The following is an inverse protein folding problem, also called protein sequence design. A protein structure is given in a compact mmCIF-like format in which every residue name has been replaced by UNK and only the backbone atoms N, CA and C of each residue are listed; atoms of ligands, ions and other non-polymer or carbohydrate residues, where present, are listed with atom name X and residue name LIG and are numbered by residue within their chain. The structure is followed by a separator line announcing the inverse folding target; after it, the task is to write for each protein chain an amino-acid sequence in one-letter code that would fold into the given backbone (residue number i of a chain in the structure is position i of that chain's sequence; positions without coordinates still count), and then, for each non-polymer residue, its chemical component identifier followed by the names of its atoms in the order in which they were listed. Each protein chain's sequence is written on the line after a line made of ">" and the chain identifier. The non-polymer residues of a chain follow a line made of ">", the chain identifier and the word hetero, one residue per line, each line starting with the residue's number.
data_IF_881336890635
#
_entry.id   IF_881336890635
#
_cell.length_a   1.000
_cell.length_b   1.000
_cell.length_c   1.000
_cell.angle_alpha   90.00
_cell.angle_beta   90.00
_cell.angle_gamma   90.00
#
_symmetry.space_group_name_H-M   'P 1'
#
loop_
_entity.id
_entity.type
_entity.pdbx_description
1 polymer ?
#
# COMPACT_ATOMS: atom_id res chain seq x y z
N UNK A 1 -8.04 -6.79 -3.84
CA UNK A 1 -7.65 -5.59 -2.83
C UNK A 1 -6.83 -5.81 -1.90
N UNK A 2 -5.99 -4.44 -1.59
CA UNK A 2 -5.09 -4.07 -0.11
C UNK A 2 -4.88 -4.02 0.86
N UNK A 3 -4.79 -4.64 2.17
CA UNK A 3 -4.53 -4.26 3.14
C UNK A 3 -3.33 -3.95 3.66
N UNK A 4 -3.52 -2.97 4.94
CA UNK A 4 -2.35 -2.67 5.67
C UNK A 4 -2.47 -3.06 6.63
N UNK A 5 -2.12 -3.59 7.53
CA UNK A 5 -1.32 -4.28 9.10
C UNK A 5 -0.26 -3.30 9.38
N UNK A 6 -0.47 -2.87 10.76
CA UNK A 6 0.22 -2.11 11.46
C UNK A 6 0.76 -2.82 12.25
N UNK A 7 1.89 -2.33 12.89
CA UNK A 7 2.61 -3.17 13.99
C UNK A 7 3.53 -1.89 14.48
N UNK A 8 4.02 -2.41 15.72
CA UNK A 8 4.94 -1.00 16.22
C UNK A 8 6.03 -0.44 15.45
N UNK A 9 6.73 -1.26 14.85
CA UNK A 9 7.58 -0.79 14.12
C UNK A 9 7.58 -0.72 12.72
N UNK A 10 6.77 -1.59 11.96
CA UNK A 10 6.69 -1.48 10.85
C UNK A 10 5.47 -1.81 10.33
N UNK A 11 4.80 -1.91 8.63
CA UNK A 11 3.46 -1.61 8.06
C UNK A 11 3.71 -2.91 7.34
N UNK A 12 2.86 -4.34 7.27
CA UNK A 12 2.91 -5.36 6.31
C UNK A 12 2.07 -4.71 5.51
N UNK A 13 2.12 -5.52 4.24
CA UNK A 13 1.40 -4.87 2.97
C UNK A 13 0.86 -5.80 2.64
N UNK A 14 -0.48 -6.35 2.32
CA UNK A 14 -0.99 -7.71 2.09
C UNK A 14 -2.30 -7.59 0.66
N UNK A 15 -2.00 -8.50 -0.05
CA UNK A 15 -2.91 -8.41 -1.66
C UNK A 15 -3.67 -9.38 -0.95
N UNK A 16 -4.88 -9.45 -0.75
CA UNK A 16 -6.02 -10.16 -0.83
C UNK A 16 -6.38 -11.34 -1.63
N UNK A 17 -6.45 -10.42 -3.64
CA UNK A 17 -6.44 -11.08 -4.09
C UNK A 17 -4.95 -11.91 -5.12
N UNK A 18 -4.00 -12.09 -4.39
CA UNK A 18 -2.46 -12.62 -4.31
C UNK A 18 -2.85 -13.60 -3.07
N UNK A 19 -3.36 -14.32 -2.52
CA UNK A 19 -3.17 -14.77 -1.43
C UNK A 19 -2.15 -15.97 -1.26
N UNK A 20 -0.91 -15.46 -0.31
CA UNK A 20 0.67 -16.27 0.03
C UNK A 20 1.25 -16.15 -1.43
N UNK A 21 0.93 -15.21 -2.16
CA UNK A 21 1.94 -15.39 -3.66
C UNK A 21 2.18 -13.36 -3.00
N UNK A 22 2.08 -13.07 -2.73
CA UNK A 22 2.43 -11.21 -2.63
C UNK A 22 2.04 -10.67 -1.30
N UNK A 23 3.50 -10.83 -0.32
CA UNK A 23 3.36 -9.50 0.34
C UNK A 23 4.53 -8.54 0.30
N UNK A 24 4.45 -7.47 1.03
CA UNK A 24 5.66 -6.50 1.16
C UNK A 24 5.32 -5.66 2.60
N UNK A 25 6.46 -5.11 3.17
CA UNK A 25 6.71 -4.39 4.19
C UNK A 25 7.28 -2.95 4.19
N UNK A 26 6.81 -1.84 5.04
CA UNK A 26 6.97 -0.40 4.85
C UNK A 26 7.20 0.20 6.29
N UNK A 27 8.26 1.16 6.05
CA UNK A 27 7.76 1.39 7.32
C UNK A 27 7.47 3.13 7.82
N UNK A 28 6.63 3.65 6.64
CA UNK A 28 5.67 4.41 6.32
C UNK A 28 4.48 4.34 5.84
N UNK A 29 3.21 4.80 6.40
CA UNK A 29 1.79 4.56 5.80
C UNK A 29 1.85 5.46 3.87
N UNK A 30 2.80 6.13 3.82
CA UNK A 30 2.43 6.72 2.34
C UNK A 30 3.86 5.79 1.54
N UNK A 31 4.81 5.03 2.37
CA UNK A 31 5.43 4.47 1.36
C UNK A 31 4.87 2.87 1.19
N UNK A 32 3.83 2.82 2.09
CA UNK A 32 3.21 1.53 2.37
C UNK A 32 2.25 1.55 1.36
N UNK A 33 1.35 2.62 0.97
CA UNK A 33 0.73 3.03 0.00
C UNK A 33 1.19 2.63 -1.34
N UNK A 34 2.73 3.66 -1.59
CA UNK A 34 3.32 3.73 -2.98
C UNK A 34 3.80 2.34 -3.53
N UNK A 35 3.97 0.95 -2.34
CA UNK A 35 4.13 -0.42 -3.12
C UNK A 35 2.98 -1.18 -3.29
N UNK A 36 2.21 -0.60 -2.59
CA UNK A 36 0.63 -1.01 -2.97
C UNK A 36 0.42 -1.57 -4.31
N UNK A 37 0.08 0.15 -4.58
CA UNK A 37 -0.33 0.72 -5.06
C UNK A 37 0.24 0.65 -6.69
N UNK A 38 2.01 0.20 -6.56
CA UNK A 38 3.13 -0.23 -7.88
C UNK A 38 2.83 -1.74 -8.14
N UNK A 39 2.08 -2.89 -7.57
CA UNK A 39 1.70 -4.21 -6.86
C UNK A 39 0.19 -4.17 -7.67
N UNK A 40 -0.72 -3.42 -7.54
CA UNK A 40 -2.14 -3.36 -7.67
C UNK A 40 -2.08 -2.93 -9.33
N UNK A 41 -1.00 -1.91 -9.92
CA UNK A 41 -1.39 -1.61 -11.40
C UNK A 41 -0.46 -2.36 -12.33
N UNK A 42 0.34 -3.12 -11.61
CA UNK A 42 1.14 -4.63 -12.47
C UNK A 42 0.51 -5.62 -12.37
N UNK A 43 -0.27 -5.99 -11.43
CA UNK A 43 -0.64 -7.02 -11.36
C UNK A 43 -2.48 -7.00 -11.40
N UNK A 44 -2.97 -6.22 -11.21
CA UNK A 44 -4.67 -6.18 -11.14
C UNK A 44 -5.19 -5.32 -11.65
N UNK A 45 -4.96 -5.43 -13.36
CA UNK A 45 -5.30 -3.64 -13.91
C UNK A 45 -7.02 -4.15 -13.73
N UNK A 46 -7.17 -2.72 -13.61
CA UNK A 46 -9.15 -1.80 -13.32
C UNK A 46 -8.87 -1.75 -11.91
N UNK A 47 -8.02 -2.53 -10.93
CA UNK A 47 -8.10 -2.31 -9.60
C UNK A 47 -7.50 -0.95 -9.00
N UNK A 48 -8.18 0.07 -8.35
CA UNK A 48 -7.61 1.37 -7.95
C UNK A 48 -7.71 1.75 -6.78
N UNK A 49 -7.82 0.91 -5.97
CA UNK A 49 -7.93 0.84 -4.39
C UNK A 49 -7.00 1.84 -4.05
N UNK A 50 -5.38 0.85 -4.00
CA UNK A 50 -4.01 1.27 -3.37
C UNK A 50 -3.76 2.66 -4.10
N UNK A 51 -4.10 3.02 -5.20
CA UNK A 51 -4.43 4.15 -6.23
C UNK A 51 -5.15 5.20 -5.71
N UNK A 52 -5.96 4.84 -5.20
CA UNK A 52 -6.61 6.08 -4.94
C UNK A 52 -6.45 6.47 -2.89
N UNK A 53 -5.90 5.16 -2.35
CA UNK A 53 -5.49 5.02 -1.25
C UNK A 53 -4.24 5.98 -1.03
N UNK A 54 -3.23 6.00 -1.83
CA UNK A 54 -1.93 6.51 -2.09
C UNK A 54 -2.01 8.02 -2.38
N UNK A 55 -3.34 8.04 -3.61
CA UNK A 55 -3.49 10.14 -3.61
C UNK A 55 -3.87 10.63 -2.62
N UNK A 56 -4.78 9.74 -1.78
CA UNK A 56 -5.75 10.28 -0.23
C UNK A 56 -3.79 10.60 0.71
N UNK A 57 -3.35 9.69 1.01
CA UNK A 57 -2.05 9.91 1.81
C UNK A 57 -1.28 10.76 1.53
N UNK A 58 -1.24 11.51 0.02
CA UNK A 58 -0.11 12.53 -0.28
C UNK A 58 -0.54 13.24 0.41
N UNK A 59 -1.58 13.92 0.14
CA UNK A 59 -2.82 15.02 0.65
C UNK A 59 -2.75 15.59 2.18
N UNK A 60 -2.30 14.04 3.17
CA UNK A 60 -2.72 14.01 4.18
C UNK A 60 -1.59 13.63 4.92
N UNK A 61 -0.31 13.49 4.15
CA UNK A 61 0.85 12.94 5.14
C UNK A 61 1.69 14.27 5.10
N UNK A 62 1.93 14.96 6.31
CA UNK A 62 2.78 16.15 5.94
C UNK A 62 4.18 16.25 5.72
N UNK A 63 4.43 16.95 4.99
CA UNK A 63 5.73 17.07 4.66
C UNK A 63 7.23 17.02 5.61
N UNK A 64 7.46 16.12 5.85
CA UNK A 64 8.62 15.47 6.53
C UNK A 64 9.68 16.69 5.65
N UNK A 65 10.40 17.59 6.47
CA UNK A 65 11.02 18.46 5.69
C UNK A 65 12.19 17.83 6.50
#
# INVERSE_FOLDING_TARGET
>A
MMRLDFTQESIVIVCESCPGVWFDFAFTKLEAWERAAAHEQRTHPGETQAAKALSYTRRTSPSVE
#
